data_IF_419567390552
#
_entry.id   IF_419567390552
#
_cell.length_a   1.000
_cell.length_b   1.000
_cell.length_c   1.000
_cell.angle_alpha   90.00
_cell.angle_beta   90.00
_cell.angle_gamma   90.00
#
_symmetry.space_group_name_H-M   'P 1'
#
loop_
_entity.id
_entity.type
_entity.pdbx_description
1 polymer ?
#
# COMPACT_ATOMS: atom_id res chain seq x y z
N UNK A 1 62.69 19.02 -26.03
CA UNK A 1 61.64 18.34 -26.57
C UNK A 1 60.61 17.77 -25.86
N UNK A 2 59.71 17.96 -25.86
CA UNK A 2 58.98 17.50 -24.78
C UNK A 2 57.89 16.30 -25.37
N UNK A 3 57.48 15.10 -24.59
CA UNK A 3 56.67 14.06 -24.91
C UNK A 3 54.99 14.77 -24.71
N UNK A 4 54.12 14.61 -25.47
CA UNK A 4 52.93 14.66 -25.43
C UNK A 4 51.99 13.70 -24.55
N UNK A 5 51.23 13.92 -23.74
CA UNK A 5 50.43 13.47 -22.78
C UNK A 5 49.23 12.65 -23.88
N UNK A 6 49.06 11.49 -23.93
CA UNK A 6 48.06 10.66 -24.37
C UNK A 6 47.23 10.52 -23.79
N UNK A 7 46.21 11.32 -24.33
CA UNK A 7 44.48 11.18 -23.86
C UNK A 7 43.85 9.95 -23.66
N UNK A 8 43.98 9.49 -21.75
CA UNK A 8 43.05 8.04 -21.86
C UNK A 8 42.12 8.72 -21.79
N UNK A 9 40.98 8.45 -22.51
CA UNK A 9 39.74 8.46 -22.60
C UNK A 9 39.06 7.27 -21.82
N UNK A 10 39.06 8.14 -19.82
CA UNK A 10 38.31 6.99 -19.60
C UNK A 10 36.84 6.75 -19.85
N UNK A 11 36.36 5.87 -20.14
CA UNK A 11 34.80 5.59 -20.91
C UNK A 11 34.20 5.42 -19.46
N UNK A 12 33.48 6.57 -19.23
CA UNK A 12 32.57 6.67 -17.72
C UNK A 12 31.31 5.10 -18.51
N UNK A 13 31.76 3.92 -18.13
CA UNK A 13 30.58 3.22 -17.41
C UNK A 13 29.62 3.87 -16.66
N UNK A 14 28.76 3.91 -17.08
CA UNK A 14 27.24 4.19 -16.32
C UNK A 14 27.12 3.00 -15.77
N UNK A 15 27.21 3.21 -14.44
CA UNK A 15 26.96 2.06 -13.51
C UNK A 15 25.44 2.20 -13.64
N UNK A 16 24.50 1.05 -14.03
CA UNK A 16 23.26 0.71 -14.35
C UNK A 16 23.12 0.71 -12.54
N UNK A 17 21.66 1.83 -12.17
CA UNK A 17 22.18 2.05 -10.91
C UNK A 17 21.03 0.85 -10.38
N UNK A 18 21.56 0.19 -9.68
CA UNK A 18 21.17 -0.89 -8.90
C UNK A 18 19.87 -0.50 -7.94
N UNK A 19 18.73 -1.15 -7.78
CA UNK A 19 17.97 -0.98 -6.92
C UNK A 19 18.19 -1.07 -5.72
N UNK A 20 17.97 0.12 -4.79
CA UNK A 20 18.18 1.06 -3.50
C UNK A 20 18.16 -1.35 -2.76
N UNK A 21 18.77 -1.26 -1.93
CA UNK A 21 19.46 -2.67 -1.00
C UNK A 21 18.00 -2.72 -0.17
N UNK A 22 17.62 -1.36 0.43
CA UNK A 22 16.49 -1.89 1.57
C UNK A 22 15.21 -2.19 0.18
N UNK A 23 14.93 -1.81 -0.89
CA UNK A 23 13.63 -2.12 -1.59
C UNK A 23 13.74 -3.58 -2.21
N UNK A 24 14.82 -4.34 -1.98
CA UNK A 24 15.11 -5.90 -3.24
C UNK A 24 14.94 -6.41 -1.60
N UNK A 25 15.24 -6.13 -0.58
CA UNK A 25 14.74 -6.53 0.77
C UNK A 25 13.58 -6.83 1.10
N UNK A 26 13.01 -5.32 0.58
CA UNK A 26 11.30 -5.37 0.72
C UNK A 26 10.60 -6.46 0.12
N UNK A 27 10.96 -6.31 -1.28
CA UNK A 27 10.42 -7.12 -2.39
C UNK A 27 10.67 -8.34 -1.90
N UNK A 28 11.99 -9.08 -1.49
CA UNK A 28 12.12 -10.43 -1.03
C UNK A 28 11.59 -10.84 -0.20
N UNK A 29 10.95 -10.18 0.82
CA UNK A 29 10.48 -10.87 2.72
C UNK A 29 8.79 -10.65 1.83
N UNK A 30 8.73 -9.73 1.17
CA UNK A 30 7.17 -10.14 0.39
C UNK A 30 7.14 -11.29 -0.22
N UNK A 31 7.99 -11.79 -1.17
CA UNK A 31 7.43 -12.84 -1.97
C UNK A 31 7.97 -13.95 -1.34
N UNK A 32 8.54 -14.48 -0.62
CA UNK A 32 9.07 -15.16 0.95
C UNK A 32 7.90 -15.59 1.68
N UNK A 33 7.24 -13.92 2.54
CA UNK A 33 5.63 -14.92 2.74
C UNK A 33 4.75 -15.24 2.03
N UNK A 34 4.38 -15.10 0.81
CA UNK A 34 3.37 -15.36 0.25
C UNK A 34 3.17 -17.35 -0.06
N UNK A 35 2.48 -17.83 0.52
CA UNK A 35 2.23 -19.46 -0.27
C UNK A 35 3.21 -19.30 -1.62
N UNK A 36 3.25 -20.39 -2.16
CA UNK A 36 4.43 -20.41 -3.41
C UNK A 36 3.08 -20.36 -4.76
N UNK A 37 1.78 -21.05 -4.34
CA UNK A 37 0.61 -21.23 -4.95
C UNK A 37 -0.03 -19.74 -5.15
N UNK A 38 -0.05 -18.72 -4.36
CA UNK A 38 -0.34 -17.26 -4.14
C UNK A 38 0.14 -16.28 -5.20
N UNK A 39 2.11 -16.75 -5.03
CA UNK A 39 2.73 -15.92 -6.13
C UNK A 39 1.79 -15.20 -7.35
N UNK A 40 2.02 -16.59 -8.14
CA UNK A 40 1.23 -15.59 -10.08
C UNK A 40 0.26 -14.98 -9.52
N UNK A 41 -0.63 -15.02 -8.99
CA UNK A 41 -2.11 -14.72 -8.84
C UNK A 41 -1.72 -12.91 -8.36
N UNK A 42 -0.83 -12.85 -7.03
CA UNK A 42 -0.78 -11.61 -6.55
C UNK A 42 0.15 -10.67 -7.63
N UNK A 43 1.40 -11.64 -8.13
CA UNK A 43 1.99 -10.61 -9.39
C UNK A 43 1.10 -10.15 -10.31
N UNK A 44 0.31 -11.48 -10.91
CA UNK A 44 -0.55 -10.33 -11.73
C UNK A 44 -1.44 -9.74 -11.47
N UNK A 45 -2.22 -9.64 -10.04
CA UNK A 45 -2.74 -8.33 -10.03
C UNK A 45 -1.91 -6.73 -9.13
N UNK A 46 -0.87 -7.15 -9.01
CA UNK A 46 0.25 -6.37 -9.03
C UNK A 46 0.12 -5.46 -10.56
N UNK A 47 0.36 -5.77 -11.57
CA UNK A 47 0.38 -5.56 -12.52
C UNK A 47 1.33 -4.99 -13.33
N UNK A 48 3.11 -4.83 -12.21
CA UNK A 48 3.98 -3.89 -12.59
C UNK A 48 5.11 -5.03 -13.41
N UNK A 49 4.71 -6.39 -13.26
CA UNK A 49 5.10 -7.40 -14.55
C UNK A 49 4.56 -7.79 -15.51
N UNK A 50 4.80 -6.95 -16.70
CA UNK A 50 4.62 -7.86 -18.22
C UNK A 50 4.00 -9.45 -18.25
N UNK A 51 2.95 -9.72 -18.86
CA UNK A 51 2.88 -11.20 -18.79
C UNK A 51 3.87 -11.94 -19.18
N UNK A 52 4.85 -11.63 -20.20
CA UNK A 52 5.95 -12.36 -20.50
C UNK A 52 6.87 -12.70 -19.77
N UNK A 53 7.06 -11.42 -18.18
CA UNK A 53 7.97 -11.62 -17.43
C UNK A 53 7.20 -12.85 -16.56
N UNK A 54 6.05 -13.00 -16.23
CA UNK A 54 5.66 -13.89 -15.29
C UNK A 54 5.66 -15.17 -15.76
N UNK A 55 5.89 -15.79 -17.19
CA UNK A 55 6.17 -16.80 -17.85
C UNK A 55 7.30 -17.26 -17.80
N UNK A 56 8.25 -15.76 -17.69
CA UNK A 56 9.66 -16.62 -17.83
C UNK A 56 10.38 -16.88 -16.15
N UNK A 57 9.14 -17.09 -15.33
CA UNK A 57 9.16 -17.29 -13.81
C UNK A 57 8.86 -19.23 -13.79
N UNK A 58 10.42 -19.47 -13.22
CA UNK A 58 10.54 -20.69 -12.88
C UNK A 58 10.31 -21.00 -11.33
N UNK A 59 8.49 -21.17 -11.38
CA UNK A 59 7.87 -21.87 -9.98
C UNK A 59 8.71 -22.80 -9.92
N UNK A 60 9.42 -24.01 -9.94
CA UNK A 60 9.68 -24.96 -9.48
C UNK A 60 11.09 -25.21 -8.63
N UNK A 61 12.05 -23.52 -8.63
CA UNK A 61 12.76 -23.47 -8.32
C UNK A 61 12.21 -23.50 -6.27
N UNK A 62 13.51 -23.14 -5.53
CA UNK A 62 12.96 -22.81 -3.84
C UNK A 62 12.45 -21.22 -4.15
N UNK A 63 11.79 -21.11 -2.84
CA UNK A 63 11.03 -19.96 -2.43
C UNK A 63 12.57 -18.93 -2.78
N UNK A 64 13.24 -18.67 -2.38
CA UNK A 64 14.37 -17.76 -2.12
C UNK A 64 14.81 -17.62 -3.40
N UNK A 65 15.01 -18.64 -4.27
CA UNK A 65 15.49 -18.73 -5.26
C UNK A 65 14.49 -18.09 -6.80
N UNK A 66 13.01 -18.16 -6.69
CA UNK A 66 12.15 -17.32 -7.02
C UNK A 66 11.67 -15.94 -6.76
N UNK A 67 11.98 -15.23 -5.31
CA UNK A 67 12.35 -14.50 -4.68
C UNK A 67 13.11 -13.40 -5.57
N UNK A 68 14.44 -13.96 -5.60
CA UNK A 68 15.54 -13.67 -5.74
C UNK A 68 15.43 -13.40 -7.92
N UNK A 69 14.82 -14.18 -8.17
CA UNK A 69 14.14 -14.12 -9.89
C UNK A 69 13.69 -12.87 -9.91
N UNK A 70 12.55 -12.41 -9.47
CA UNK A 70 11.15 -11.38 -9.14
C UNK A 70 12.02 -10.30 -8.69
N UNK A 71 12.88 -10.15 -7.92
CA UNK A 71 13.76 -9.25 -7.30
C UNK A 71 14.65 -8.70 -8.48
N UNK A 72 15.64 -9.61 -9.40
CA UNK A 72 16.18 -9.19 -10.53
C UNK A 72 15.10 -8.63 -11.51
N UNK A 73 14.21 -8.74 -12.19
CA UNK A 73 12.74 -8.49 -12.60
C UNK A 73 12.74 -6.81 -12.45
N UNK A 74 12.38 -6.77 -11.30
CA UNK A 74 12.24 -5.37 -10.86
C UNK A 74 13.17 -4.95 -10.86
N UNK A 75 14.41 -5.04 -10.52
CA UNK A 75 15.73 -4.13 -10.91
C UNK A 75 15.99 -3.41 -12.29
N UNK A 76 15.63 -4.63 -12.89
CA UNK A 76 16.02 -4.35 -14.42
C UNK A 76 14.58 -3.40 -15.07
N UNK A 77 13.50 -3.32 -14.32
CA UNK A 77 12.38 -2.12 -14.79
C UNK A 77 12.15 -1.18 -14.11
N UNK A 78 13.23 -0.80 -12.96
CA UNK A 78 13.51 0.38 -12.40
C UNK A 78 12.26 0.13 -11.25
N UNK A 79 12.05 -0.77 -10.17
CA UNK A 79 10.84 -0.84 -9.48
C UNK A 79 11.10 0.26 -8.44
N UNK A 80 10.22 1.01 -7.98
CA UNK A 80 10.61 2.01 -6.81
C UNK A 80 9.80 1.38 -5.31
N UNK A 81 10.15 2.34 -4.88
CA UNK A 81 9.34 1.53 -3.18
C UNK A 81 7.71 2.03 -3.02
N UNK A 82 7.09 2.97 -3.99
CA UNK A 82 5.64 2.71 -4.19
C UNK A 82 4.94 1.64 -4.66
N UNK A 83 5.89 0.73 -5.84
CA UNK A 83 5.58 0.24 -6.39
C UNK A 83 5.95 -1.50 -5.54
N UNK A 84 6.59 -1.56 -4.47
CA UNK A 84 6.75 -2.68 -3.59
C UNK A 84 5.21 -1.81 -2.44
N UNK A 85 5.21 -1.09 -2.23
CA UNK A 85 3.86 -0.67 -1.08
C UNK A 85 2.58 -1.13 -1.86
N UNK A 86 2.42 -1.01 -3.22
CA UNK A 86 1.66 -1.68 -4.24
C UNK A 86 1.39 -2.67 -4.04
N UNK A 87 2.70 -3.88 -4.24
CA UNK A 87 2.77 -5.20 -3.95
C UNK A 87 2.64 -5.53 -2.82
N UNK A 88 2.36 -4.97 -1.76
CA UNK A 88 2.18 -5.58 -0.25
C UNK A 88 0.50 -4.57 0.19
N UNK A 89 -0.10 -3.85 -0.99
CA UNK A 89 -1.55 -3.64 -0.77
C UNK A 89 -2.17 -4.89 -1.09
N UNK A 90 -1.67 -5.08 -2.75
CA UNK A 90 -2.39 -6.34 -3.65
C UNK A 90 -1.98 -7.94 -2.61
N UNK A 91 -1.25 -8.01 -1.74
CA UNK A 91 -1.10 -9.06 -0.82
C UNK A 91 -2.06 -9.02 -0.05
N UNK A 92 -2.08 -7.97 0.82
CA UNK A 92 -3.06 -7.59 2.10
C UNK A 92 -4.36 -7.81 1.27
N UNK A 93 -4.74 -7.28 0.08
CA UNK A 93 -6.13 -7.12 -0.47
C UNK A 93 -6.80 -9.25 -0.54
N UNK A 94 -5.98 -9.53 -1.19
CA UNK A 94 -6.03 -11.04 -1.47
C UNK A 94 -5.61 -12.23 -0.29
N UNK A 95 -5.43 -11.85 0.87
CA UNK A 95 -5.18 -12.12 2.12
C UNK A 95 -6.15 -11.55 3.27
N UNK A 96 -7.19 -11.12 2.88
CA UNK A 96 -8.05 -10.22 3.75
C UNK A 96 -8.50 -11.05 5.08
N UNK A 97 -8.90 -12.54 4.67
CA UNK A 97 -9.14 -13.00 5.25
C UNK A 97 -8.64 -13.56 6.31
N UNK A 98 -7.38 -13.54 5.99
CA UNK A 98 -5.92 -13.81 7.43
C UNK A 98 -6.10 -12.81 8.29
N UNK A 99 -6.49 -11.57 7.87
CA UNK A 99 -6.74 -10.43 9.40
C UNK A 99 -7.53 -10.00 9.76
N UNK A 100 -7.04 -9.36 11.14
CA UNK A 100 -8.76 -8.91 12.06
C UNK A 100 -8.82 -7.44 11.51
N UNK A 101 -10.08 -7.40 10.80
CA UNK A 101 -10.63 -5.33 10.54
C UNK A 101 -11.05 -5.45 12.03
N UNK A 102 -10.87 -4.17 12.60
CA UNK A 102 -11.88 -3.21 13.25
C UNK A 102 -12.50 -1.99 12.32
N UNK A 103 -14.11 -1.80 12.64
CA UNK A 103 -14.56 -0.64 11.50
C UNK A 103 -14.93 0.40 12.59
N UNK A 104 -14.65 0.90 11.45
CA UNK A 104 -14.89 2.68 12.18
C UNK A 104 -16.25 3.09 11.13
N UNK A 105 -16.91 4.45 11.58
CA UNK A 105 -18.42 5.23 11.78
C UNK A 105 -17.84 6.24 11.80
N UNK A 106 -17.83 6.85 10.35
CA UNK A 106 -17.80 8.29 10.26
C UNK A 106 -19.41 9.01 10.43
N UNK A 107 -19.61 10.00 11.04
CA UNK A 107 -20.80 10.48 11.03
C UNK A 107 -20.63 12.23 11.11
N UNK A 108 -21.82 12.86 10.47
CA UNK A 108 -22.21 14.47 10.56
C UNK A 108 -21.54 14.92 9.34
N UNK A 109 -21.51 15.41 8.34
CA UNK A 109 -21.31 15.83 7.25
C UNK A 109 -20.36 17.10 7.73
N UNK A 110 -19.27 17.40 7.04
CA UNK A 110 -19.06 18.90 6.94
C UNK A 110 -19.96 19.80 6.14
N UNK A 111 -19.84 21.08 6.53
CA UNK A 111 -21.16 22.08 5.31
C UNK A 111 -20.44 22.51 4.73
N UNK A 112 -18.77 22.15 3.99
CA UNK A 112 -17.92 22.15 2.97
C UNK A 112 -18.93 21.03 1.60
N UNK A 113 -19.26 21.99 0.53
CA UNK A 113 -19.54 21.13 -0.85
C UNK A 113 -18.42 20.33 -1.22
N UNK A 114 -17.65 19.54 -0.29
CA UNK A 114 -16.75 18.03 -0.80
C UNK A 114 -17.81 17.30 -1.33
N UNK A 115 -17.66 16.92 -2.58
CA UNK A 115 -17.91 16.24 -4.25
C UNK A 115 -16.92 15.33 -3.14
N UNK A 116 -17.38 13.99 -2.57
CA UNK A 116 -16.75 12.72 -2.22
C UNK A 116 -16.08 11.69 -3.13
N UNK A 117 -16.65 12.12 -4.27
CA UNK A 117 -16.54 11.33 -5.03
C UNK A 117 -14.98 11.54 -5.88
N UNK A 118 -14.49 12.29 -5.77
CA UNK A 118 -13.06 12.53 -6.09
C UNK A 118 -11.68 11.81 -5.49
N UNK A 119 -11.84 10.72 -5.52
CA UNK A 119 -10.52 9.78 -5.12
C UNK A 119 -9.07 11.05 -4.66
N UNK A 120 -9.03 11.86 -5.92
CA UNK A 120 -7.49 12.19 -6.44
C UNK A 120 -7.74 13.25 -5.30
N UNK A 121 -8.84 14.27 -5.14
CA UNK A 121 -8.65 15.29 -3.94
C UNK A 121 -8.61 14.45 -2.57
N UNK A 122 -9.68 13.35 -1.87
CA UNK A 122 -9.26 12.46 -1.28
C UNK A 122 -8.02 12.11 -0.79
N UNK A 123 -7.22 11.40 -1.72
CA UNK A 123 -5.45 11.01 -1.46
C UNK A 123 -4.72 12.07 -1.12
N UNK A 124 -5.40 13.51 -2.00
CA UNK A 124 -3.80 14.51 -1.35
C UNK A 124 -4.50 15.42 -0.04
N UNK A 125 -5.84 15.60 -0.12
CA UNK A 125 -6.31 16.16 1.33
C UNK A 125 -5.63 14.56 2.78
N UNK A 126 -5.92 13.87 2.28
CA UNK A 126 -5.65 12.84 3.40
C UNK A 126 -3.79 12.81 3.94
N UNK A 127 -2.91 12.83 2.62
CA UNK A 127 -1.62 12.82 2.62
C UNK A 127 -1.51 14.02 3.24
N UNK A 128 -2.23 14.94 2.89
CA UNK A 128 -1.49 16.49 3.78
C UNK A 128 -1.69 16.60 4.97
N UNK A 129 -2.67 15.97 5.67
CA UNK A 129 -2.82 15.70 7.00
C UNK A 129 -1.94 14.74 7.32
N UNK A 130 -1.62 13.90 6.66
CA UNK A 130 -1.05 12.76 7.94
C UNK A 130 0.06 13.56 7.92
N UNK A 131 0.77 14.08 6.69
CA UNK A 131 2.11 14.35 6.56
C UNK A 131 2.46 15.69 7.59
N UNK A 132 1.12 16.11 7.99
CA UNK A 132 1.53 17.02 9.34
C UNK A 132 2.16 16.94 9.96
N UNK A 133 1.75 15.70 10.55
CA UNK A 133 1.67 15.26 11.59
C UNK A 133 2.89 14.27 12.08
N UNK A 134 2.81 13.20 10.98
CA UNK A 134 3.60 11.98 10.83
C UNK A 134 5.02 12.34 9.85
N UNK A 135 6.31 12.33 10.38
CA UNK A 135 7.27 12.40 9.19
C UNK A 135 7.67 11.33 8.81
N UNK A 136 8.22 10.05 9.46
CA UNK A 136 8.56 8.89 8.94
C UNK A 136 7.41 8.49 8.77
N UNK A 137 6.60 8.21 7.43
CA UNK A 137 5.48 7.93 7.22
C UNK A 137 5.38 7.56 5.77
N UNK A 138 4.88 6.26 5.37
CA UNK A 138 4.50 6.53 4.03
C UNK A 138 3.09 5.86 3.21
N UNK A 139 2.35 6.64 2.49
CA UNK A 139 1.21 6.81 2.39
C UNK A 139 0.50 6.47 0.47
N UNK A 140 -0.02 5.16 0.77
CA UNK A 140 0.22 4.86 -1.07
C UNK A 140 -1.15 4.50 -0.99
N UNK A 141 -1.81 3.98 -2.24
CA UNK A 141 -3.52 3.83 -2.61
C UNK A 141 -3.60 2.98 -3.81
N UNK A 142 -4.89 2.37 -3.65
CA UNK A 142 -4.80 1.65 -4.78
C UNK A 142 -6.00 1.23 -4.21
N UNK A 143 -7.19 1.21 -5.22
CA UNK A 143 -8.32 1.03 -5.88
C UNK A 143 -8.90 -0.28 -6.02
N UNK A 144 -9.39 -1.06 -5.90
CA UNK A 144 -10.41 -2.27 -6.08
C UNK A 144 -11.62 -2.26 -6.00
N UNK A 145 -12.54 -2.19 -7.74
CA UNK A 145 -13.48 -1.86 -7.43
C UNK A 145 -13.95 -0.48 -6.66
N UNK A 146 -15.31 0.00 -5.90
CA UNK A 146 -15.73 0.59 -5.22
C UNK A 146 -14.64 1.10 -3.79
N UNK A 147 -13.63 0.36 -3.55
CA UNK A 147 -12.79 0.31 -2.74
C UNK A 147 -11.56 0.67 -2.35
N UNK A 148 -11.38 2.20 -1.88
CA UNK A 148 -9.97 2.80 -1.81
C UNK A 148 -9.38 1.86 -0.97
N UNK A 149 -8.08 1.24 -0.93
CA UNK A 149 -7.78 0.75 -0.06
C UNK A 149 -5.96 1.41 0.05
N UNK A 150 -6.15 1.89 1.71
CA UNK A 150 -4.82 3.05 1.79
C UNK A 150 -3.99 2.02 2.82
N UNK A 151 -2.59 1.86 2.29
CA UNK A 151 -1.51 1.60 3.01
C UNK A 151 -0.74 2.74 3.80
N UNK A 152 -1.00 2.85 5.07
CA UNK A 152 0.00 3.83 5.84
C UNK A 152 0.98 2.91 6.97
N UNK A 153 1.92 3.26 6.43
CA UNK A 153 3.62 2.78 6.94
C UNK A 153 4.45 3.32 7.96
N UNK A 154 4.31 3.19 9.02
CA UNK A 154 5.24 4.71 9.76
C UNK A 154 6.25 3.62 10.26
N UNK A 155 7.27 4.40 10.55
CA UNK A 155 8.58 4.14 11.32
C UNK A 155 8.80 4.84 12.50
N UNK A 156 10.15 4.58 12.79
CA UNK A 156 10.82 5.80 14.08
C UNK A 156 11.74 6.16 13.55
N UNK A 157 12.27 7.22 14.27
CA UNK A 157 13.31 8.15 13.78
C UNK A 157 14.87 6.54 13.26
N UNK A 158 15.49 6.80 12.54
CA UNK A 158 16.67 5.84 12.31
C UNK A 158 15.84 4.51 11.31
N UNK A 159 14.57 4.58 11.37
CA UNK A 159 14.03 3.08 11.10
C UNK A 159 14.45 3.34 9.22
N UNK A 160 14.66 2.05 7.82
CA UNK A 160 14.49 2.68 7.06
C UNK A 160 13.28 1.94 6.74
N UNK A 161 12.54 2.14 5.15
CA UNK A 161 10.90 2.65 4.89
C UNK A 161 10.60 1.04 4.97
N UNK A 162 11.46 0.02 4.83
CA UNK A 162 10.96 -1.43 4.19
C UNK A 162 10.99 -1.93 5.93
N UNK A 163 11.44 -1.09 6.70
CA UNK A 163 11.02 -1.59 8.26
C UNK A 163 9.79 -1.11 8.87
N UNK A 164 9.14 -0.22 8.13
CA UNK A 164 8.11 0.09 9.19
C UNK A 164 6.99 -0.81 9.21
N UNK A 165 5.86 -0.39 10.12
CA UNK A 165 4.75 -1.04 10.14
C UNK A 165 3.78 -0.42 9.24
N UNK A 166 3.14 -0.92 8.38
CA UNK A 166 1.51 -1.02 7.50
C UNK A 166 0.55 -0.93 8.62
N UNK A 167 -0.78 0.21 8.55
CA UNK A 167 -1.64 -0.03 9.07
C UNK A 167 -2.30 -0.07 7.56
N UNK A 168 -3.50 -0.94 7.24
CA UNK A 168 -4.38 -1.16 6.32
C UNK A 168 -5.68 -0.55 6.56
N UNK A 169 -5.81 0.73 5.55
CA UNK A 169 -7.39 1.02 5.54
C UNK A 169 -8.16 0.80 4.67
N UNK A 170 -9.65 0.39 4.36
CA UNK A 170 -10.64 0.15 3.37
C UNK A 170 -11.43 1.00 3.57
N UNK A 171 -11.60 1.79 2.00
CA UNK A 171 -12.50 2.53 2.79
C UNK A 171 -13.57 3.30 1.44
N UNK A 172 -14.50 2.86 1.32
CA UNK A 172 -15.81 2.81 0.52
C UNK A 172 -16.34 4.08 0.70
N UNK A 173 -16.01 4.88 -0.71
CA UNK A 173 -16.44 6.23 -0.91
C UNK A 173 -17.82 6.54 -0.64
N UNK A 174 -18.80 5.80 -1.13
CA UNK A 174 -20.12 6.07 -1.16
C UNK A 174 -20.65 5.97 0.52
N UNK A 175 -19.86 5.33 1.23
CA UNK A 175 -20.35 5.06 3.04
C UNK A 175 -19.80 5.61 4.00
N UNK A 176 -19.86 5.83 5.09
CA UNK A 176 -19.83 6.16 5.93
C UNK A 176 -18.51 5.43 7.33
N UNK A 177 -18.11 4.31 6.37
CA UNK A 177 -17.69 2.95 7.02
C UNK A 177 -16.34 3.10 6.55
N UNK A 178 -15.60 2.58 7.12
CA UNK A 178 -13.55 2.37 6.91
C UNK A 178 -13.38 1.36 8.06
N UNK A 179 -12.55 0.63 7.32
CA UNK A 179 -12.21 -1.09 7.70
C UNK A 179 -10.52 -0.93 8.17
N UNK A 180 -10.16 -1.11 9.60
CA UNK A 180 -8.92 -1.01 9.76
C UNK A 180 -8.24 -2.49 9.91
N UNK A 181 -7.00 -2.34 9.58
CA UNK A 181 -5.94 -3.54 10.30
C UNK A 181 -4.96 -2.65 10.21
N UNK A 182 -4.32 -3.65 11.68
CA UNK A 182 -3.07 -3.23 12.08
C UNK A 182 -2.67 -1.99 12.90
N UNK A 183 -3.58 -0.46 12.82
CA UNK A 183 -3.63 0.50 13.39
C UNK A 183 -3.05 0.61 14.92
N UNK A 184 -2.21 1.40 15.51
CA UNK A 184 -1.80 1.10 16.70
C UNK A 184 -2.54 2.79 17.76
N UNK A 185 -2.56 2.51 18.96
CA UNK A 185 -2.70 3.58 19.44
C UNK A 185 -2.41 4.93 19.59
N UNK A 186 -0.81 4.68 19.11
CA UNK A 186 -0.02 5.78 18.69
C UNK A 186 -0.37 6.78 17.79
N UNK A 187 -1.11 5.85 16.68
CA UNK A 187 -1.02 6.46 15.27
C UNK A 187 -2.73 6.61 15.11
N UNK A 188 -3.58 6.26 16.17
CA UNK A 188 -5.07 6.06 15.31
C UNK A 188 -6.04 7.15 15.63
N UNK A 189 -5.45 8.45 16.37
CA UNK A 189 -6.31 9.96 16.18
C UNK A 189 -5.42 10.57 15.07
N UNK A 190 -4.54 10.48 14.66
CA UNK A 190 -3.95 11.36 13.16
C UNK A 190 -4.30 10.62 11.85
N UNK A 191 -4.44 9.40 12.06
CA UNK A 191 -4.89 8.61 11.00
C UNK A 191 -6.51 8.96 10.76
N UNK A 192 -7.36 9.07 12.30
CA UNK A 192 -8.71 9.20 11.86
C UNK A 192 -9.16 10.48 11.11
N UNK A 193 -8.01 11.35 11.88
CA UNK A 193 -7.97 12.72 11.74
C UNK A 193 -8.10 13.19 10.02
N UNK A 194 -6.96 12.21 9.50
CA UNK A 194 -7.09 12.51 8.13
C UNK A 194 -7.90 11.62 7.59
N UNK A 195 -8.67 11.27 7.51
CA UNK A 195 -9.82 10.33 7.34
C UNK A 195 -10.92 10.89 7.42
N UNK A 196 -11.39 11.86 8.52
CA UNK A 196 -12.24 12.94 8.76
C UNK A 196 -12.57 14.09 7.46
N UNK A 197 -11.06 14.56 7.60
CA UNK A 197 -10.28 15.31 6.60
C UNK A 197 -10.76 15.29 5.02
N UNK A 198 -10.61 14.38 4.62
CA UNK A 198 -10.72 13.71 3.18
C UNK A 198 -11.69 13.17 2.84
N UNK A 199 -12.42 12.53 3.96
CA UNK A 199 -13.82 12.37 3.63
C UNK A 199 -15.26 13.36 3.60
N UNK A 200 -14.92 14.35 4.54
CA UNK A 200 -15.58 15.37 4.72
C UNK A 200 -16.85 15.20 5.85
N UNK A 201 -16.16 14.28 6.97
CA UNK A 201 -16.53 13.93 8.21
C UNK A 201 -16.68 14.87 9.25
N UNK A 202 -16.92 14.79 10.40
CA UNK A 202 -17.02 15.65 11.79
C UNK A 202 -16.75 14.43 12.53
N UNK A 203 -16.89 13.86 12.77
CA UNK A 203 -17.05 12.52 13.77
C UNK A 203 -16.80 11.35 13.47
N UNK A 204 -15.67 10.51 14.09
CA UNK A 204 -15.65 8.72 13.56
C UNK A 204 -15.43 8.07 14.88
N UNK A 205 -16.10 6.61 15.12
CA UNK A 205 -16.07 6.22 15.98
C UNK A 205 -15.61 4.46 16.02
N UNK A 206 -14.87 4.08 16.83
CA UNK A 206 -14.94 2.40 16.51
C UNK A 206 -15.72 2.11 16.75
N UNK A 207 -16.42 1.06 16.32
CA UNK A 207 -17.51 0.22 16.65
C UNK A 207 -17.04 -1.19 17.12
N UNK A 208 -17.80 -1.63 17.91
CA UNK A 208 -17.07 -3.08 18.76
C UNK A 208 -17.79 -3.78 17.34
N UNK A 209 -16.95 -4.23 16.43
CA UNK A 209 -17.11 -5.04 15.32
C UNK A 209 -16.09 -5.42 14.87
N UNK A 210 -15.43 -6.26 15.32
CA UNK A 210 -14.42 -7.25 15.06
C UNK A 210 -14.41 -8.39 14.01
N UNK A 211 -13.68 -8.65 12.90
CA UNK A 211 -13.80 -9.64 12.23
C UNK A 211 -12.71 -10.15 11.25
N UNK A 212 -12.42 -10.93 11.08
CA UNK A 212 -12.02 -11.72 10.31
C UNK A 212 -12.13 -11.77 8.43
N UNK A 213 -13.78 -11.81 7.93
CA UNK A 213 -14.05 -11.41 7.35
C UNK A 213 -14.23 -10.26 6.93
N UNK A 214 -13.57 -9.51 6.03
CA UNK A 214 -13.52 -8.13 5.97
C UNK A 214 -15.01 -8.12 5.02
N UNK A 215 -15.15 -9.27 3.83
CA UNK A 215 -16.73 -9.23 3.21
C UNK A 215 -17.68 -9.11 3.43
N UNK A 216 -17.81 -10.25 4.73
CA UNK A 216 -18.76 -10.49 5.22
C UNK A 216 -19.56 -9.16 5.87
N UNK A 217 -18.39 -8.34 6.57
CA UNK A 217 -18.65 -6.97 7.48
C UNK A 217 -18.67 -6.21 6.42
N UNK A 218 -19.03 -5.97 5.39
CA UNK A 218 -19.09 -5.14 4.81
C UNK A 218 -20.42 -5.14 4.22
N UNK A 219 -21.01 -6.38 4.05
CA UNK A 219 -22.14 -7.18 3.81
C UNK A 219 -23.51 -6.68 4.14
N UNK A 220 -22.78 -6.78 5.62
CA UNK A 220 -23.61 -6.58 6.36
C UNK A 220 -23.81 -4.71 6.72
N UNK A 221 -22.64 -4.73 6.60
CA UNK A 221 -22.72 -2.56 7.07
C UNK A 221 -23.61 -2.45 6.29
N UNK A 222 -23.35 -2.08 4.63
CA UNK A 222 -24.25 -1.52 3.89
C UNK A 222 -25.64 -2.31 3.38
N UNK A 223 -26.08 -2.76 3.38
CA UNK A 223 -27.33 -3.69 3.46
C UNK A 223 -28.05 -2.47 4.52
N UNK A 224 -27.58 -2.57 6.42
CA UNK A 224 -28.09 -2.08 7.08
C UNK A 224 -28.10 -0.39 6.91
N UNK A 225 -27.21 0.04 6.12
CA UNK A 225 -27.04 1.05 5.55
C UNK A 225 -27.87 1.91 4.26
N UNK A 226 -27.92 1.15 3.68
CA UNK A 226 -29.13 1.03 2.20
C UNK A 226 -30.45 0.96 2.83
N UNK A 227 -30.73 0.56 3.84
CA UNK A 227 -31.95 0.00 4.75
C UNK A 227 -32.36 1.72 5.50
N UNK A 228 -31.68 2.28 5.94
CA UNK A 228 -31.53 3.16 6.65
C UNK A 228 -32.12 4.74 5.45
N UNK A 229 -32.31 4.92 4.48
CA UNK A 229 -32.52 5.58 3.33
C UNK A 229 -34.15 5.59 2.43
N UNK A 230 -34.29 4.33 3.26
CA UNK A 230 -35.81 4.27 3.04
C UNK A 230 -36.69 4.02 4.14
#
# INVERSE_FOLDING_TARGET
MAPTPGSAKKARRESISAMDECLSEFIKRMIVRMPLAEVPATLKMWGFLAEKDLQSLTLWKSKEGLAMEIVNLCESKKATIDHAADLDIVYHHINSKKKLWCVYQMSVLSDSEMNVTDVAKFQAIFKKSVYSVLKNVTINFREFGEALWIRIACGKDCMKPNQYRPTFVVYHTQTPYAFFNGITSAHRSMICQGLLLAAGYRHIQELDLKSRSLESMQDMLFKKFSQAWF
#
